data_IF_585612814285
#
_entry.id   IF_585612814285
#
_cell.length_a   1.000
_cell.length_b   1.000
_cell.length_c   1.000
_cell.angle_alpha   90.00
_cell.angle_beta   90.00
_cell.angle_gamma   90.00
#
_symmetry.space_group_name_H-M   'P 1'
#
loop_
_entity.id
_entity.type
_entity.pdbx_description
1 polymer ?
#
# COMPACT_ATOMS: atom_id res chain seq x y z
N UNK A 1 2.82 -1.73 14.50
CA UNK A 1 2.86 -0.24 15.33
C UNK A 1 2.05 0.73 14.94
N UNK A 2 2.03 1.98 15.15
CA UNK A 2 1.96 2.94 14.57
C UNK A 2 2.49 4.03 14.55
N UNK A 3 2.88 5.02 13.12
CA UNK A 3 3.86 5.96 13.03
C UNK A 3 3.33 7.53 13.36
N UNK A 4 3.77 8.14 14.00
CA UNK A 4 3.24 9.34 13.86
C UNK A 4 4.09 10.53 12.60
N UNK A 5 3.25 11.29 11.57
CA UNK A 5 4.04 11.64 10.70
C UNK A 5 4.59 13.03 11.32
N UNK A 6 5.99 13.20 10.99
CA UNK A 6 6.76 14.35 11.68
C UNK A 6 6.15 15.53 10.95
N UNK A 7 6.70 16.58 11.59
CA UNK A 7 6.19 18.01 11.25
C UNK A 7 7.22 18.10 10.13
N UNK A 8 6.70 18.76 8.80
CA UNK A 8 5.74 19.31 8.53
C UNK A 8 4.56 18.65 7.31
N UNK A 9 5.21 17.19 7.39
CA UNK A 9 4.11 16.24 6.69
C UNK A 9 2.66 15.87 7.39
N UNK A 10 1.82 15.66 6.89
CA UNK A 10 0.30 15.37 6.92
C UNK A 10 0.26 14.35 7.28
N UNK A 11 0.88 13.14 6.66
CA UNK A 11 0.95 11.57 6.47
C UNK A 11 2.09 10.92 6.88
N UNK A 12 2.11 9.43 7.35
CA UNK A 12 2.80 8.74 6.72
C UNK A 12 2.48 6.77 6.57
N UNK A 13 3.00 6.53 5.69
CA UNK A 13 2.84 5.16 5.08
C UNK A 13 3.67 4.27 5.58
N UNK A 14 3.45 3.19 6.73
CA UNK A 14 3.85 2.08 6.96
C UNK A 14 3.50 1.12 5.75
N UNK A 15 4.94 0.12 5.84
CA UNK A 15 5.14 -0.58 4.61
C UNK A 15 5.89 -1.74 5.76
N UNK A 16 4.97 -2.87 5.87
CA UNK A 16 5.39 -4.25 5.89
C UNK A 16 6.11 -4.97 5.37
N UNK A 17 6.64 -6.08 6.11
CA UNK A 17 7.55 -6.80 5.30
C UNK A 17 6.57 -7.59 4.48
N UNK A 18 7.14 -7.69 3.03
CA UNK A 18 6.76 -8.93 2.12
C UNK A 18 6.90 -10.68 2.95
N UNK A 19 5.43 -11.00 2.95
CA UNK A 19 5.83 -12.67 3.28
C UNK A 19 4.64 -13.57 2.25
N UNK A 20 5.16 -14.54 2.43
CA UNK A 20 4.07 -15.47 1.50
C UNK A 20 2.51 -15.65 2.30
N UNK A 21 1.18 -15.49 2.00
CA UNK A 21 0.07 -15.84 3.09
C UNK A 21 -0.55 -16.48 1.84
N UNK A 22 -1.47 -17.23 2.14
CA UNK A 22 -2.92 -17.56 1.12
C UNK A 22 -3.66 -16.71 1.33
N UNK A 23 -4.34 -16.29 -0.03
CA UNK A 23 -5.16 -15.52 -0.40
C UNK A 23 -6.09 -16.50 -1.23
N UNK A 24 -7.47 -16.08 -1.11
CA UNK A 24 -8.61 -16.90 -2.04
C UNK A 24 -8.24 -16.09 -3.17
N UNK A 25 -8.21 -17.07 -4.46
CA UNK A 25 -8.21 -16.52 -5.57
C UNK A 25 -9.88 -16.06 -6.35
N UNK A 26 -9.75 -15.82 -7.57
CA UNK A 26 -11.03 -15.41 -7.99
C UNK A 26 -11.72 -16.69 -7.99
N UNK A 27 -11.56 -17.47 -7.84
CA UNK A 27 -12.57 -18.99 -7.78
C UNK A 27 -13.33 -19.47 -5.99
N UNK A 28 -12.11 -18.31 -4.98
CA UNK A 28 -11.89 -18.71 -3.78
C UNK A 28 -11.37 -19.85 -3.15
N UNK A 29 -10.77 -20.36 -4.36
CA UNK A 29 -9.29 -21.08 -3.79
C UNK A 29 -8.24 -20.74 -3.18
N UNK A 30 -7.63 -21.65 -2.26
CA UNK A 30 -6.19 -20.52 -1.30
C UNK A 30 -5.20 -20.87 -2.61
N UNK A 31 -4.88 -19.62 -2.35
CA UNK A 31 -3.53 -19.51 -3.22
C UNK A 31 -2.62 -18.83 -2.52
N UNK A 32 -1.49 -19.11 -2.61
CA UNK A 32 0.35 -18.72 -1.78
C UNK A 32 0.68 -17.49 -2.40
N UNK A 33 0.36 -16.12 -1.80
CA UNK A 33 0.70 -14.79 -2.57
C UNK A 33 1.64 -14.35 -2.19
N UNK A 34 2.96 -13.54 -2.38
CA UNK A 34 3.66 -12.17 -1.42
C UNK A 34 2.82 -11.16 -1.25
N UNK A 35 2.48 -11.70 -0.31
CA UNK A 35 2.11 -10.26 0.20
C UNK A 35 2.48 -9.19 1.44
N UNK A 36 2.13 -7.88 1.39
CA UNK A 36 2.62 -6.85 2.48
C UNK A 36 1.14 -6.48 3.09
N UNK A 37 1.50 -6.25 4.72
CA UNK A 37 0.05 -4.90 5.11
C UNK A 37 0.68 -3.44 5.28
N UNK A 38 0.18 -3.08 4.62
CA UNK A 38 0.08 -1.02 4.84
C UNK A 38 -0.80 -0.82 5.67
N UNK A 39 -0.18 0.71 6.52
CA UNK A 39 -1.18 1.47 7.39
C UNK A 39 -0.62 2.77 7.35
N UNK A 40 -1.75 3.75 7.38
CA UNK A 40 -1.66 4.91 7.20
C UNK A 40 -2.06 5.39 8.35
N UNK A 41 -1.19 6.52 8.66
CA UNK A 41 -1.39 7.21 10.13
C UNK A 41 -1.39 8.88 9.60
N UNK A 42 -2.41 9.29 9.70
CA UNK A 42 -2.84 10.85 8.54
C UNK A 42 -3.67 12.21 9.74
N UNK A 43 -2.92 13.19 9.63
CA UNK A 43 -3.87 14.41 10.28
C UNK A 43 -5.02 14.54 9.58
N UNK A 44 -6.34 14.43 10.18
CA UNK A 44 -7.31 14.65 9.97
C UNK A 44 -8.26 16.03 10.05
N UNK A 45 -7.18 16.72 10.16
CA UNK A 45 -7.66 18.30 10.04
C UNK A 45 -7.66 18.89 8.45
N UNK A 46 -6.73 17.78 8.19
CA UNK A 46 -6.38 17.77 6.57
C UNK A 46 -6.67 16.63 5.47
N UNK A 47 -6.86 15.93 5.71
CA UNK A 47 -7.13 14.53 5.33
C UNK A 47 -8.39 14.22 6.08
N UNK A 48 -9.25 13.51 5.57
CA UNK A 48 -10.87 12.49 5.90
C UNK A 48 -10.58 11.17 5.05
N UNK A 49 -11.13 10.26 5.79
CA UNK A 49 -11.02 9.02 6.18
C UNK A 49 -10.99 8.46 4.32
N UNK A 50 -12.09 9.01 4.06
CA UNK A 50 -12.38 8.53 2.67
C UNK A 50 -11.24 8.47 1.86
N UNK A 51 -10.82 9.95 1.65
CA UNK A 51 -9.45 10.15 0.64
C UNK A 51 -8.09 9.24 1.17
N UNK A 52 -7.84 9.07 2.56
CA UNK A 52 -7.29 8.02 3.52
C UNK A 52 -7.50 6.86 2.51
N UNK A 53 -8.68 6.28 2.46
CA UNK A 53 -9.11 4.77 2.35
C UNK A 53 -8.70 4.42 0.65
N UNK A 54 -9.02 5.89 -0.23
CA UNK A 54 -8.77 5.73 -1.33
C UNK A 54 -7.63 5.15 -1.89
N UNK A 55 -6.40 5.89 -1.13
CA UNK A 55 -5.18 6.30 -1.49
C UNK A 55 -4.64 4.83 -1.41
N UNK A 56 -5.44 4.04 -0.28
CA UNK A 56 -4.66 2.80 0.25
C UNK A 56 -5.33 1.85 -0.71
N UNK A 57 -6.29 1.92 -1.89
CA UNK A 57 -7.08 1.21 -2.24
C UNK A 57 -6.29 1.74 -4.27
N UNK A 58 -6.25 2.65 -4.27
CA UNK A 58 -5.01 2.82 -5.58
C UNK A 58 -3.82 2.26 -5.18
N UNK A 59 -3.11 2.03 -4.05
CA UNK A 59 -1.99 1.35 -3.89
C UNK A 59 -1.86 -0.01 -4.21
N UNK A 60 -3.12 -0.51 -3.42
CA UNK A 60 -3.11 -1.67 -3.69
C UNK A 60 -3.26 -2.28 -5.46
N UNK A 61 -4.14 -1.79 -5.93
CA UNK A 61 -4.36 -2.01 -7.65
C UNK A 61 -3.08 -1.51 -8.19
N UNK A 62 -2.35 -0.50 -7.82
CA UNK A 62 -0.99 0.02 -8.60
C UNK A 62 -0.47 -1.29 -8.47
N UNK A 63 -0.31 -1.69 -7.60
CA UNK A 63 0.54 -2.87 -6.66
C UNK A 63 0.93 -4.05 -7.25
N UNK A 64 -0.74 -4.27 -7.45
CA UNK A 64 -1.34 -5.72 -8.02
C UNK A 64 -0.73 -5.59 -9.53
N UNK A 65 -0.83 -4.53 -10.15
CA UNK A 65 -0.63 -4.28 -11.73
C UNK A 65 0.52 -4.21 -11.88
N UNK A 66 1.85 -3.91 -10.62
CA UNK A 66 3.34 -3.39 -10.88
C UNK A 66 4.25 -3.83 -12.17
N UNK A 67 3.54 -5.42 -12.66
CA UNK A 67 4.76 -5.05 -13.95
C UNK A 67 4.21 -3.62 -14.83
N UNK A 68 3.44 -2.84 -14.94
CA UNK A 68 3.32 -1.67 -15.55
C UNK A 68 4.17 -0.58 -15.11
N UNK A 69 4.96 -0.34 -13.70
CA UNK A 69 5.36 0.40 -13.27
C UNK A 69 6.57 0.28 -13.45
N UNK A 70 7.43 -0.60 -13.32
CA UNK A 70 8.48 -1.27 -13.61
C UNK A 70 9.40 -0.39 -14.96
N UNK A 71 8.43 -0.24 -15.53
CA UNK A 71 8.94 0.55 -17.23
C UNK A 71 8.42 2.22 -16.67
N UNK A 72 8.13 2.64 -15.96
CA UNK A 72 8.35 4.34 -15.87
C UNK A 72 9.37 4.63 -14.08
N UNK A 73 9.72 3.80 -13.82
CA UNK A 73 11.36 3.80 -13.28
C UNK A 73 12.79 3.75 -13.71
N UNK A 74 12.66 4.72 -14.59
CA UNK A 74 14.22 5.11 -15.24
C UNK A 74 15.07 5.57 -14.13
N UNK A 75 16.03 4.57 -13.52
CA UNK A 75 17.21 4.41 -12.94
C UNK A 75 18.27 3.62 -13.28
N UNK A 76 19.60 4.50 -13.13
CA UNK A 76 20.90 4.09 -14.11
C UNK A 76 21.26 2.57 -13.75
N UNK A 77 22.22 1.94 -14.82
CA UNK A 77 22.52 0.93 -14.27
C UNK A 77 23.58 0.89 -13.51
#
# INVERSE_FOLDING_TARGET
GFAIPPPPQAAILLVGRVQERFVPDGNGAPVLRPSAWFGLTFDHRFIDGVAAARLLEDLDATLADAATLADTAGGPP
#
